data_IF_691616055292
#
_entry.id   IF_691616055292
#
_cell.length_a   1.000
_cell.length_b   1.000
_cell.length_c   1.000
_cell.angle_alpha   90.00
_cell.angle_beta   90.00
_cell.angle_gamma   90.00
#
_symmetry.space_group_name_H-M   'P 1'
#
loop_
_entity.id
_entity.type
_entity.pdbx_description
1 polymer ?
#
# COMPACT_ATOMS: atom_id res chain seq x y z
N UNK A 1 -16.14 12.05 -0.29
CA UNK A 1 -17.08 12.79 -1.72
C UNK A 1 -16.80 14.28 -1.59
N UNK A 2 -16.83 15.01 -2.65
CA UNK A 2 -16.88 16.30 -2.98
C UNK A 2 -18.70 17.03 -3.20
N UNK A 3 -19.09 18.03 -2.69
CA UNK A 3 -19.69 18.55 -2.41
C UNK A 3 -20.14 19.84 -3.32
N UNK A 4 -21.04 20.15 -3.81
CA UNK A 4 -21.38 21.33 -4.81
C UNK A 4 -20.75 22.68 -4.05
N UNK A 5 -21.02 22.71 -2.65
CA UNK A 5 -20.66 24.10 -1.97
C UNK A 5 -19.31 24.29 -2.21
N UNK A 6 -18.42 23.23 -1.91
CA UNK A 6 -16.95 23.10 -1.78
C UNK A 6 -16.87 23.06 -3.62
N UNK A 7 -17.34 22.86 -4.67
CA UNK A 7 -16.57 22.78 -6.02
C UNK A 7 -16.74 24.43 -6.28
N UNK A 8 -18.23 25.10 -5.64
CA UNK A 8 -18.26 26.51 -6.28
C UNK A 8 -17.36 27.30 -5.49
N UNK A 9 -17.01 27.37 -4.59
CA UNK A 9 -15.70 28.25 -3.77
C UNK A 9 -14.29 27.69 -4.36
N UNK A 10 -14.14 26.53 -4.84
CA UNK A 10 -12.52 26.25 -5.30
C UNK A 10 -12.58 27.26 -6.99
N UNK A 11 -11.16 27.10 -6.92
CA UNK A 11 -10.82 27.68 -7.92
C UNK A 11 -10.69 27.05 -9.52
N UNK A 12 -10.59 27.23 -10.81
CA UNK A 12 -10.55 25.98 -11.67
C UNK A 12 -9.70 25.64 -11.75
N UNK A 13 -8.57 26.52 -11.42
CA UNK A 13 -6.93 25.83 -11.62
C UNK A 13 -6.56 24.76 -10.11
N UNK A 14 -7.47 25.28 -9.31
CA UNK A 14 -7.74 24.06 -7.98
C UNK A 14 -8.18 22.79 -8.06
N UNK A 15 -8.94 22.85 -9.03
CA UNK A 15 -9.92 21.77 -9.06
C UNK A 15 -9.10 21.22 -10.46
N UNK A 16 -8.42 21.31 -11.67
CA UNK A 16 -7.80 20.84 -12.04
C UNK A 16 -6.81 20.50 -12.03
N UNK A 17 -5.90 20.78 -11.39
CA UNK A 17 -5.11 20.23 -10.31
C UNK A 17 -5.07 19.12 -9.46
N UNK A 18 -6.23 19.05 -8.50
CA UNK A 18 -7.16 17.63 -7.79
C UNK A 18 -7.30 17.17 -8.71
N UNK A 19 -8.05 17.31 -9.51
CA UNK A 19 -9.05 16.50 -10.23
C UNK A 19 -8.59 16.78 -12.36
N UNK A 20 -7.36 16.09 -12.51
CA UNK A 20 -6.78 16.46 -13.75
C UNK A 20 -8.19 16.18 -14.78
N UNK A 21 -8.83 15.11 -14.58
CA UNK A 21 -9.93 14.30 -15.59
C UNK A 21 -11.39 15.77 -15.89
N UNK A 22 -11.02 16.64 -14.84
CA UNK A 22 -12.80 17.26 -14.90
C UNK A 22 -12.36 17.95 -16.26
N UNK A 23 -11.40 18.10 -16.62
CA UNK A 23 -11.06 18.98 -18.40
C UNK A 23 -11.58 18.28 -19.19
N UNK A 24 -11.77 16.91 -19.56
CA UNK A 24 -12.98 15.72 -20.22
C UNK A 24 -14.56 16.34 -19.98
N UNK A 25 -14.39 16.86 -18.71
CA UNK A 25 -15.88 17.04 -18.41
C UNK A 25 -15.98 17.97 -19.33
N UNK A 26 -15.83 19.76 -19.42
CA UNK A 26 -16.00 21.09 -19.69
C UNK A 26 -15.52 20.74 -21.30
N UNK A 27 -14.81 19.97 -21.77
CA UNK A 27 -14.67 19.73 -22.86
C UNK A 27 -15.60 18.98 -23.18
N UNK A 28 -16.71 17.98 -23.07
CA UNK A 28 -17.72 17.14 -23.34
C UNK A 28 -18.93 18.02 -23.19
N UNK A 29 -18.61 19.09 -22.09
CA UNK A 29 -20.20 19.72 -22.05
C UNK A 29 -19.91 21.24 -23.17
N UNK A 30 -19.03 21.49 -23.89
CA UNK A 30 -18.33 22.53 -24.84
C UNK A 30 -18.47 23.52 -24.26
N UNK A 31 -18.03 23.55 -22.78
CA UNK A 31 -17.73 24.80 -21.65
C UNK A 31 -15.89 24.90 -21.66
N UNK A 32 -15.82 26.31 -22.51
CA UNK A 32 -14.33 26.79 -22.53
C UNK A 32 -13.83 27.46 -21.24
N UNK A 33 -12.98 26.80 -20.57
CA UNK A 33 -12.59 27.35 -19.80
C UNK A 33 -11.32 28.28 -19.50
N UNK A 34 -10.66 28.68 -20.69
CA UNK A 34 -9.52 29.31 -21.16
C UNK A 34 -9.78 30.68 -20.79
N UNK A 35 -8.45 30.81 -19.75
CA UNK A 35 -8.74 32.47 -19.71
C UNK A 35 -9.27 32.66 -17.74
N UNK A 36 -10.09 31.33 -17.41
CA UNK A 36 -10.68 31.58 -16.27
C UNK A 36 -10.12 31.17 -14.81
N UNK A 37 -8.78 29.73 -15.13
CA UNK A 37 -8.35 29.16 -14.28
C UNK A 37 -8.09 29.86 -12.91
N UNK A 38 -8.14 30.95 -12.96
CA UNK A 38 -8.31 31.73 -11.62
C UNK A 38 -9.62 32.45 -11.01
N UNK A 39 -10.29 31.87 -11.90
CA UNK A 39 -12.05 32.02 -11.18
C UNK A 39 -12.16 31.04 -10.42
N UNK A 40 -13.20 30.95 -9.78
CA UNK A 40 -14.52 30.02 -9.30
C UNK A 40 -15.09 29.30 -10.02
N UNK A 41 -15.43 28.38 -9.65
CA UNK A 41 -16.54 27.62 -10.41
C UNK A 41 -17.80 28.67 -10.79
N UNK A 42 -17.99 28.70 -9.67
CA UNK A 42 -19.54 29.89 -9.80
C UNK A 42 -19.34 31.24 -10.59
N UNK A 43 -18.18 31.91 -10.46
CA UNK A 43 -17.63 33.12 -11.01
C UNK A 43 -17.77 32.84 -12.11
N UNK A 44 -16.82 31.64 -12.77
CA UNK A 44 -17.57 31.20 -14.20
C UNK A 44 -18.86 30.85 -14.58
N UNK A 45 -19.70 30.10 -14.25
CA UNK A 45 -20.66 29.47 -14.49
C UNK A 45 -21.52 31.04 -14.81
N UNK A 46 -21.37 31.94 -13.81
CA UNK A 46 -21.98 33.15 -13.41
C UNK A 46 -21.53 34.25 -14.69
N UNK A 47 -20.51 33.58 -15.80
CA UNK A 47 -19.77 34.93 -16.51
C UNK A 47 -21.00 34.49 -17.84
N UNK A 48 -21.52 33.81 -18.00
CA UNK A 48 -22.74 33.67 -19.34
C UNK A 48 -23.33 34.66 -19.39
N UNK A 49 -23.76 35.45 -19.96
CA UNK A 49 -24.81 36.18 -20.55
C UNK A 49 -26.29 35.27 -20.59
N UNK A 50 -27.62 36.28 -20.35
CA UNK A 50 -28.67 35.30 -20.65
C UNK A 50 -29.15 35.24 -22.14
N UNK A 51 -28.53 35.70 -23.12
CA UNK A 51 -28.78 35.29 -24.28
C UNK A 51 -27.46 33.95 -24.79
N UNK A 52 -26.45 33.71 -24.04
CA UNK A 52 -25.79 32.85 -24.54
C UNK A 52 -25.95 31.79 -23.43
N UNK A 53 -27.19 31.74 -22.22
CA UNK A 53 -27.62 30.58 -21.78
C UNK A 53 -28.94 30.29 -22.71
N UNK A 54 -30.01 31.17 -23.54
CA UNK A 54 -30.41 30.19 -24.21
C UNK A 54 -30.47 29.97 -25.46
N UNK A 55 -29.15 30.16 -25.89
CA UNK A 55 -28.63 29.93 -27.58
C UNK A 55 -28.03 28.49 -27.26
N UNK A 56 -27.08 28.57 -26.20
CA UNK A 56 -25.99 27.25 -25.80
C UNK A 56 -27.23 26.27 -25.08
N UNK A 57 -28.24 26.50 -24.48
CA UNK A 57 -28.71 25.81 -23.07
C UNK A 57 -28.41 25.29 -22.49
N UNK A 58 -27.82 25.92 -21.98
CA UNK A 58 -26.94 26.55 -20.69
C UNK A 58 -27.69 26.29 -19.15
N UNK A 59 -28.09 25.20 -18.92
CA UNK A 59 -28.41 24.56 -17.15
C UNK A 59 -27.59 24.82 -16.39
N UNK A 60 -27.04 25.94 -15.50
CA UNK A 60 -26.11 26.08 -14.53
C UNK A 60 -26.02 25.21 -13.53
N UNK A 61 -27.60 25.07 -12.63
CA UNK A 61 -27.62 23.70 -11.51
C UNK A 61 -27.65 22.75 -12.26
N UNK A 62 -27.80 22.59 -13.35
CA UNK A 62 -27.45 20.82 -13.97
C UNK A 62 -26.41 20.50 -14.04
N UNK A 63 -25.17 21.56 -14.75
CA UNK A 63 -23.94 21.67 -14.95
C UNK A 63 -23.59 21.04 -13.60
N UNK A 64 -23.57 21.88 -12.49
CA UNK A 64 -22.87 21.74 -11.17
C UNK A 64 -23.52 20.43 -10.60
N UNK A 65 -24.68 19.89 -10.56
CA UNK A 65 -25.07 18.55 -10.57
C UNK A 65 -24.11 17.15 -10.90
N UNK A 66 -24.48 17.76 -12.44
CA UNK A 66 -23.19 16.90 -13.49
C UNK A 66 -21.96 16.57 -12.96
N UNK A 67 -21.75 17.89 -12.71
CA UNK A 67 -20.18 17.77 -12.30
C UNK A 67 -19.44 17.22 -10.85
N UNK A 68 -20.37 17.50 -10.02
CA UNK A 68 -20.24 17.02 -8.76
C UNK A 68 -20.56 15.36 -9.00
N UNK A 69 -21.37 14.62 -9.45
CA UNK A 69 -21.71 13.28 -10.24
C UNK A 69 -20.31 13.17 -10.64
N UNK A 70 -20.20 13.27 -11.54
CA UNK A 70 -19.02 13.15 -12.58
C UNK A 70 -17.40 12.90 -11.61
N UNK A 71 -17.16 14.05 -11.12
CA UNK A 71 -16.19 14.09 -9.87
C UNK A 71 -16.00 12.91 -9.01
N UNK A 72 -17.59 12.79 -8.12
CA UNK A 72 -17.45 11.35 -7.17
C UNK A 72 -17.37 9.81 -8.21
N UNK A 73 -17.82 9.97 -9.15
CA UNK A 73 -18.17 8.72 -10.01
C UNK A 73 -16.50 8.70 -10.24
N UNK A 74 -15.80 9.52 -11.04
CA UNK A 74 -14.54 9.47 -11.13
C UNK A 74 -13.25 9.45 -10.19
N UNK A 75 -13.88 9.56 -8.58
CA UNK A 75 -12.91 9.28 -7.72
C UNK A 75 -13.25 8.30 -7.26
N UNK A 76 -13.96 7.80 -7.58
CA UNK A 76 -14.94 6.45 -7.04
C UNK A 76 -13.91 5.33 -7.59
N UNK A 77 -13.94 5.42 -9.23
CA UNK A 77 -13.87 4.55 -10.33
C UNK A 77 -11.84 4.42 -10.08
N UNK A 78 -11.42 5.78 -10.20
CA UNK A 78 -9.86 5.87 -9.96
C UNK A 78 -9.63 5.55 -8.41
N UNK A 79 -10.00 5.30 -7.75
CA UNK A 79 -10.15 4.85 -6.25
C UNK A 79 -9.13 6.50 -5.59
N UNK A 80 -9.63 7.29 -5.72
CA UNK A 80 -9.22 8.63 -5.07
C UNK A 80 -9.91 8.83 -3.81
N UNK A 81 -10.70 8.30 -3.44
CA UNK A 81 -11.60 8.00 -2.71
C UNK A 81 -10.25 8.17 -0.87
N UNK A 82 -10.33 8.66 0.01
CA UNK A 82 -9.22 8.51 1.05
C UNK A 82 -10.12 7.57 1.81
N UNK A 83 -10.83 6.76 1.87
CA UNK A 83 -11.03 5.79 2.86
C UNK A 83 -9.55 5.67 3.76
N UNK A 84 -9.47 6.71 4.80
CA UNK A 84 -8.41 6.10 5.68
C UNK A 84 -8.46 5.18 6.50
N UNK A 85 -7.83 3.72 6.15
CA UNK A 85 -8.10 2.59 6.69
C UNK A 85 -6.81 2.81 8.28
N UNK A 86 -7.56 2.90 9.51
CA UNK A 86 -6.90 2.97 10.49
C UNK A 86 -6.87 1.50 11.13
N UNK A 87 -7.54 0.86 10.66
CA UNK A 87 -7.20 -0.40 11.43
C UNK A 87 -7.93 -1.63 10.69
N UNK A 88 -7.75 -3.02 11.17
CA UNK A 88 -8.72 -4.11 10.65
C UNK A 88 -9.02 -4.85 11.85
N UNK A 89 -9.67 -5.33 11.77
CA UNK A 89 -10.03 -6.87 12.78
C UNK A 89 -10.28 -7.87 12.28
N UNK A 90 -9.41 -8.99 12.78
CA UNK A 90 -9.69 -10.31 13.00
C UNK A 90 -11.04 -10.97 13.98
N UNK A 91 -12.42 -11.27 13.05
CA UNK A 91 -13.02 -12.46 14.11
C UNK A 91 -12.60 -13.64 14.03
N UNK A 92 -12.89 -14.39 14.94
CA UNK A 92 -12.41 -15.79 14.87
C UNK A 92 -13.56 -16.78 13.69
N UNK A 93 -12.26 -17.51 13.08
CA UNK A 93 -13.25 -18.81 12.29
C UNK A 93 -12.54 -20.24 13.16
N UNK A 94 -12.67 -20.89 11.95
CA UNK A 94 -12.51 -22.44 11.92
C UNK A 94 -10.82 -23.06 11.76
N UNK A 95 -10.48 -23.70 12.86
CA UNK A 95 -9.31 -24.72 12.31
C UNK A 95 -9.57 -25.56 11.16
N UNK A 96 -8.59 -26.18 10.67
CA UNK A 96 -8.66 -27.34 9.87
C UNK A 96 -9.45 -28.52 9.96
N UNK A 97 -10.11 -28.69 11.27
CA UNK A 97 -10.44 -29.71 11.48
C UNK A 97 -11.81 -29.12 12.00
N UNK A 98 -12.61 -27.96 11.67
CA UNK A 98 -13.50 -27.58 12.45
C UNK A 98 -13.40 -27.10 13.49
N UNK A 99 -12.12 -26.66 14.15
CA UNK A 99 -13.06 -25.95 15.86
C UNK A 99 -12.53 -24.63 15.81
N UNK A 100 -13.47 -24.33 16.60
CA UNK A 100 -13.53 -22.93 16.73
C UNK A 100 -11.68 -22.00 17.03
N UNK A 101 -11.48 -21.19 16.41
CA UNK A 101 -10.42 -20.43 17.35
C UNK A 101 -10.43 -19.49 18.58
N UNK A 102 -9.88 -20.00 19.19
CA UNK A 102 -9.76 -19.64 20.91
C UNK A 102 -9.16 -18.17 20.96
N UNK A 103 -10.20 -16.76 20.69
CA UNK A 103 -9.85 -15.62 20.49
C UNK A 103 -11.11 -14.91 20.68
N UNK A 104 -11.25 -13.93 21.21
CA UNK A 104 -12.25 -12.64 20.61
C UNK A 104 -12.33 -12.34 19.15
N UNK A 105 -11.00 -11.85 19.39
CA UNK A 105 -10.86 -10.58 18.29
C UNK A 105 -9.68 -9.81 18.05
N UNK A 106 -8.96 -9.88 16.79
CA UNK A 106 -7.60 -9.65 17.19
C UNK A 106 -7.67 -7.79 16.18
N UNK A 107 -7.17 -6.76 16.54
CA UNK A 107 -7.23 -5.52 15.79
C UNK A 107 -5.84 -5.40 15.82
N UNK A 108 -5.67 -4.69 14.56
CA UNK A 108 -4.36 -4.14 13.86
C UNK A 108 -4.44 -2.93 13.58
N UNK A 109 -3.60 -1.87 14.12
CA UNK A 109 -3.68 -0.56 13.90
C UNK A 109 -2.93 0.14 12.69
N UNK A 110 -2.88 0.83 12.22
CA UNK A 110 -1.79 1.85 11.56
C UNK A 110 -0.53 1.91 11.87
N UNK A 111 0.04 1.44 11.15
CA UNK A 111 1.55 1.89 11.38
C UNK A 111 2.04 0.56 12.41
N UNK A 112 1.13 -0.30 13.08
CA UNK A 112 1.75 -1.69 13.71
C UNK A 112 2.01 -2.66 12.59
N UNK A 113 3.11 -3.62 13.11
CA UNK A 113 3.72 -4.59 12.45
C UNK A 113 3.32 -5.94 13.13
N UNK A 114 2.75 -7.10 12.32
CA UNK A 114 2.35 -7.81 12.92
C UNK A 114 3.14 -9.17 12.33
N UNK A 115 3.89 -10.34 13.36
CA UNK A 115 4.58 -11.36 12.75
C UNK A 115 3.34 -12.79 13.06
N UNK A 116 3.58 -13.37 11.76
CA UNK A 116 2.59 -14.51 11.34
C UNK A 116 3.60 -16.02 11.57
N UNK A 117 3.55 -16.33 12.80
CA UNK A 117 4.71 -17.91 13.02
C UNK A 117 3.90 -19.05 13.19
N UNK A 118 4.53 -19.78 12.60
CA UNK A 118 4.40 -21.58 12.94
C UNK A 118 4.94 -22.27 11.79
N UNK A 119 4.62 -23.19 11.56
CA UNK A 119 5.42 -24.61 11.30
C UNK A 119 5.18 -24.19 9.77
N UNK A 120 6.00 -25.31 8.55
CA UNK A 120 5.86 -24.75 7.32
C UNK A 120 4.27 -25.80 6.94
N UNK A 121 3.60 -25.46 6.01
CA UNK A 121 2.15 -26.37 6.41
C UNK A 121 1.00 -25.66 7.15
N UNK A 122 1.00 -25.34 8.15
CA UNK A 122 0.66 -24.39 9.86
C UNK A 122 -0.95 -23.71 8.87
N UNK A 123 -0.54 -23.21 7.82
CA UNK A 123 -2.31 -22.02 6.96
C UNK A 123 -1.64 -20.55 7.38
N UNK A 124 -0.10 -20.08 7.27
CA UNK A 124 -0.17 -18.65 7.24
C UNK A 124 -0.33 -18.10 5.97
N UNK A 125 -0.32 -18.69 5.57
CA UNK A 125 -0.81 -18.08 3.83
C UNK A 125 -2.45 -18.48 3.59
N UNK A 126 -3.07 -18.90 4.71
CA UNK A 126 -4.68 -18.86 4.80
C UNK A 126 -5.04 -17.55 5.23
N UNK A 127 -4.22 -17.40 6.29
CA UNK A 127 -4.58 -16.12 7.10
C UNK A 127 -4.35 -14.44 6.27
N UNK A 128 -2.87 -14.97 5.24
CA UNK A 128 -2.55 -13.62 4.41
C UNK A 128 -3.95 -14.25 3.39
N UNK A 129 -4.15 -15.19 3.04
CA UNK A 129 -5.53 -14.91 1.48
C UNK A 129 -6.43 -14.34 2.67
N UNK A 130 -7.48 -15.19 3.66
CA UNK A 130 -8.19 -14.43 4.40
C UNK A 130 -8.18 -12.69 4.60
N UNK A 131 -7.00 -11.93 5.07
CA UNK A 131 -7.19 -10.73 4.85
C UNK A 131 -7.06 -9.65 3.51
N UNK A 132 -6.20 -10.70 2.51
CA UNK A 132 -5.97 -10.24 1.10
C UNK A 132 -7.73 -9.96 0.35
N UNK A 133 -8.25 -11.11 0.81
CA UNK A 133 -9.76 -11.07 0.25
C UNK A 133 -10.46 -10.42 1.23
N UNK A 134 -10.65 -9.54 2.27
CA UNK A 134 -11.16 -8.77 3.33
C UNK A 134 -12.22 -10.14 3.62
N UNK A 135 -11.90 -11.88 4.01
CA UNK A 135 -13.25 -12.63 4.02
C UNK A 135 -14.28 -12.06 5.09
N UNK A 136 -15.14 -12.81 4.68
CA UNK A 136 -16.65 -12.51 5.14
C UNK A 136 -17.38 -13.78 5.26
N UNK A 137 -16.70 -14.98 6.24
CA UNK A 137 -17.03 -16.10 6.68
C UNK A 137 -17.51 -16.61 4.77
N UNK A 138 -16.59 -16.14 4.20
CA UNK A 138 -16.73 -17.13 2.71
C UNK A 138 -15.82 -17.66 2.48
N UNK A 139 -14.56 -17.78 3.13
CA UNK A 139 -13.14 -18.80 3.26
C UNK A 139 -13.42 -20.13 3.91
N UNK A 140 -12.85 -21.12 3.58
CA UNK A 140 -12.62 -21.93 4.13
C UNK A 140 -12.93 -21.91 5.95
N UNK A 141 -11.68 -21.13 6.52
CA UNK A 141 -11.97 -21.09 7.56
C UNK A 141 -13.22 -19.97 8.24
N UNK A 142 -13.51 -19.61 7.52
CA UNK A 142 -15.28 -18.68 8.26
C UNK A 142 -14.82 -17.69 8.59
N UNK A 143 -13.53 -17.18 8.95
CA UNK A 143 -13.12 -15.92 9.27
C UNK A 143 -14.01 -14.62 9.22
N UNK A 144 -14.08 -13.26 9.83
CA UNK A 144 -14.38 -12.28 9.14
C UNK A 144 -13.36 -11.29 9.30
N UNK A 145 -13.13 -10.51 8.62
CA UNK A 145 -12.08 -9.13 8.48
C UNK A 145 -12.88 -8.09 8.44
N UNK A 146 -12.79 -7.42 9.67
CA UNK A 146 -13.26 -5.91 9.33
C UNK A 146 -12.52 -4.82 8.92
N UNK A 147 -12.66 -3.51 8.55
CA UNK A 147 -11.98 -2.64 7.82
C UNK A 147 -12.48 -1.41 8.64
N UNK A 148 -11.83 -0.29 9.51
CA UNK A 148 -11.94 -0.03 10.63
C UNK A 148 -13.70 -0.29 11.78
N UNK A 149 -13.50 -1.54 12.10
CA UNK A 149 -14.72 -2.18 13.03
C UNK A 149 -15.79 -2.70 12.25
N UNK A 150 -15.93 -2.12 10.42
CA UNK A 150 -17.32 -2.65 9.36
C UNK A 150 -16.73 -3.99 9.21
N UNK A 151 -18.05 -4.54 8.27
CA UNK A 151 -17.55 -5.38 7.28
C UNK A 151 -17.81 -4.64 6.21
N UNK A 152 -16.57 -4.83 5.11
CA UNK A 152 -16.37 -4.03 4.01
C UNK A 152 -17.46 -4.69 2.92
N UNK A 153 -17.60 -3.48 1.88
CA UNK A 153 -18.90 -3.72 0.60
C UNK A 153 -18.21 -4.63 0.06
N UNK A 154 -19.09 -4.77 -1.04
CA UNK A 154 -18.77 -5.26 -2.32
C UNK A 154 -17.87 -4.49 -3.19
N UNK A 155 -17.91 -3.90 -3.44
CA UNK A 155 -17.20 -2.79 -4.07
C UNK A 155 -15.44 -2.59 -3.04
N UNK A 156 -15.51 -2.27 -2.44
CA UNK A 156 -14.13 -2.10 -1.32
C UNK A 156 -13.73 -3.76 -1.84
N UNK A 157 -13.93 -4.84 -1.43
CA UNK A 157 -13.81 -6.05 -1.22
C UNK A 157 -12.84 -6.16 -2.97
N UNK A 158 -13.69 -5.76 -4.18
CA UNK A 158 -13.71 -6.60 -5.37
C UNK A 158 -12.96 -5.34 -6.10
N UNK A 159 -12.58 -4.16 -5.55
CA UNK A 159 -12.04 -3.31 -6.47
C UNK A 159 -10.62 -3.35 -7.04
N UNK A 160 -10.74 -3.49 -8.12
CA UNK A 160 -9.98 -3.88 -9.29
C UNK A 160 -8.73 -2.24 -9.44
N UNK A 161 -9.29 -0.86 -8.98
CA UNK A 161 -8.34 0.43 -9.03
C UNK A 161 -8.02 0.74 -7.66
N UNK A 162 -8.59 0.06 -6.50
CA UNK A 162 -8.22 0.46 -4.87
C UNK A 162 -8.46 -1.07 -4.55
N UNK A 163 -7.13 -1.55 -4.85
CA UNK A 163 -6.82 -2.77 -3.90
C UNK A 163 -6.37 -2.77 -2.36
N UNK A 164 -7.34 -3.28 -1.25
CA UNK A 164 -6.92 -2.97 0.04
C UNK A 164 -5.55 -3.25 0.99
N UNK A 165 -5.21 -3.76 -0.43
CA UNK A 165 -3.72 -5.26 0.60
C UNK A 165 -2.57 -5.07 -1.05
N UNK A 166 -1.42 -4.66 -0.50
CA UNK A 166 -0.55 -4.90 -1.34
C UNK A 166 0.55 -6.45 -0.80
N UNK A 167 0.45 -7.22 -1.58
CA UNK A 167 1.65 -8.41 -1.52
C UNK A 167 2.78 -8.26 -2.20
N UNK A 168 3.75 -8.63 -0.91
CA UNK A 168 5.12 -8.35 -1.28
C UNK A 168 5.34 -10.38 -1.11
N UNK A 169 5.21 -11.30 -2.44
CA UNK A 169 5.94 -12.67 -2.41
C UNK A 169 7.41 -12.54 -2.26
N UNK A 170 7.76 -14.19 -1.86
CA UNK A 170 8.82 -14.27 -1.81
C UNK A 170 9.47 -14.45 -3.46
N UNK A 171 9.05 -14.38 -4.51
CA UNK A 171 9.57 -14.50 -5.53
C UNK A 171 9.03 -13.04 -7.02
N UNK A 172 9.88 -12.00 -6.04
CA UNK A 172 9.56 -10.89 -7.09
C UNK A 172 10.44 -11.09 -8.38
N UNK A 173 10.01 -10.84 -9.69
CA UNK A 173 11.12 -10.89 -10.30
C UNK A 173 10.10 -10.02 -11.78
N UNK A 174 10.90 -8.98 -12.01
CA UNK A 174 10.18 -8.45 -13.14
C UNK A 174 10.41 -8.92 -14.57
N UNK A 175 9.59 -9.09 -15.18
CA UNK A 175 9.38 -9.66 -16.32
C UNK A 175 9.53 -8.32 -17.55
N UNK A 176 9.46 -7.50 -17.55
CA UNK A 176 8.87 -6.39 -18.39
C UNK A 176 10.36 -5.72 -18.80
N UNK A 177 10.27 -5.35 -20.13
CA UNK A 177 11.39 -4.60 -20.72
C UNK A 177 11.22 -2.84 -20.71
N UNK A 178 11.93 -2.38 -19.40
CA UNK A 178 11.62 -1.15 -18.88
C UNK A 178 13.10 -0.90 -18.11
N UNK A 179 13.29 0.15 -18.02
CA UNK A 179 14.41 0.85 -17.15
C UNK A 179 13.51 0.78 -15.67
N UNK A 180 14.86 0.83 -14.35
CA UNK A 180 13.80 1.89 -13.10
C UNK A 180 13.29 2.96 -13.72
N UNK A 181 13.57 3.64 -13.98
CA UNK A 181 13.11 5.05 -14.54
C UNK A 181 11.59 4.76 -14.56
N UNK A 182 11.65 4.30 -16.69
CA UNK A 182 10.13 3.94 -17.19
C UNK A 182 9.56 3.32 -16.29
N UNK A 183 9.80 2.03 -15.56
CA UNK A 183 8.80 1.66 -14.39
C UNK A 183 8.30 2.35 -13.53
N UNK A 184 9.08 3.43 -12.84
CA UNK A 184 8.43 4.08 -12.27
C UNK A 184 7.89 5.40 -12.77
N UNK A 185 8.03 5.66 -13.79
CA UNK A 185 7.26 6.70 -14.64
C UNK A 185 5.81 5.84 -14.45
N UNK A 186 5.62 4.96 -15.18
CA UNK A 186 4.62 4.05 -15.34
C UNK A 186 3.81 4.00 -14.43
N UNK A 187 4.11 3.69 -13.43
CA UNK A 187 3.59 3.57 -11.84
C UNK A 187 2.98 5.01 -11.09
N UNK A 188 4.15 6.36 -11.42
CA UNK A 188 3.51 7.50 -11.06
C UNK A 188 2.56 8.09 -11.58
N UNK A 189 2.41 7.46 -12.76
CA UNK A 189 1.38 8.18 -13.88
C UNK A 189 0.18 7.62 -14.14
N UNK A 190 0.31 6.04 -13.63
CA UNK A 190 -1.15 4.98 -13.27
C UNK A 190 -1.78 5.63 -11.79
N UNK A 191 -1.48 6.06 -11.22
CA UNK A 191 -1.43 6.96 -9.93
C UNK A 191 -1.98 8.47 -9.97
N UNK A 192 -1.58 9.36 -10.83
CA UNK A 192 -2.09 10.52 -11.05
C UNK A 192 -0.98 11.16 -9.70
N UNK A 193 0.43 11.07 -9.88
CA UNK A 193 1.23 11.71 -8.87
C UNK A 193 1.24 12.78 -9.73
N UNK A 194 1.06 14.06 -8.64
CA UNK A 194 1.19 15.53 -9.04
C UNK A 194 2.78 15.64 -9.30
N UNK A 195 3.88 15.23 -8.51
CA UNK A 195 5.40 15.50 -8.54
C UNK A 195 6.32 14.06 -8.92
N UNK A 196 5.87 13.94 -10.25
CA UNK A 196 6.39 12.13 -10.67
C UNK A 196 7.69 11.98 -10.62
N UNK A 197 8.60 12.80 -10.73
CA UNK A 197 10.07 13.38 -10.61
C UNK A 197 10.24 13.22 -8.84
N UNK A 198 9.82 13.89 -8.22
CA UNK A 198 10.12 13.80 -6.78
C UNK A 198 10.16 12.89 -6.23
N UNK A 199 8.93 11.98 -6.95
CA UNK A 199 8.32 10.74 -5.94
C UNK A 199 9.43 9.52 -6.45
N UNK A 200 9.53 9.70 -8.11
CA UNK A 200 10.34 8.23 -8.68
C UNK A 200 11.84 8.80 -8.26
N UNK A 201 12.69 9.90 -7.32
CA UNK A 201 13.95 10.26 -6.94
C UNK A 201 13.79 9.40 -5.42
N UNK A 202 12.51 10.01 -4.70
CA UNK A 202 12.30 9.71 -3.53
C UNK A 202 12.56 8.21 -3.37
N UNK A 203 11.63 7.20 -3.95
CA UNK A 203 11.73 6.06 -4.23
C UNK A 203 12.65 5.19 -4.84
N UNK A 204 13.72 5.57 -5.84
CA UNK A 204 14.76 5.26 -5.92
C UNK A 204 15.94 5.50 -4.70
N UNK A 205 15.94 6.09 -4.13
CA UNK A 205 16.96 6.79 -2.85
C UNK A 205 16.60 5.86 -1.51
N UNK A 206 15.17 5.70 -1.47
CA UNK A 206 14.68 4.59 -0.54
C UNK A 206 15.32 3.31 -0.58
N UNK A 207 15.28 2.95 -1.76
CA UNK A 207 14.98 1.24 -2.84
C UNK A 207 16.57 1.30 -2.58
N UNK A 208 17.84 2.35 -3.02
CA UNK A 208 18.92 2.40 -2.74
C UNK A 208 19.40 2.41 -1.00
N UNK A 209 18.96 2.70 -0.39
CA UNK A 209 19.36 2.89 1.11
C UNK A 209 19.01 1.22 1.46
N UNK A 210 18.15 0.54 0.76
CA UNK A 210 17.30 -1.36 1.22
C UNK A 210 18.30 -2.12 0.59
N UNK A 211 19.18 -1.63 -0.42
CA UNK A 211 19.92 -2.90 -1.21
C UNK A 211 21.10 -2.56 -0.62
N UNK A 212 22.09 -4.02 -0.55
CA UNK A 212 23.04 -3.96 -0.39
C UNK A 212 24.23 -3.36 -1.70
N UNK A 213 23.64 -3.28 -2.58
CA UNK A 213 24.45 -2.90 -3.93
C UNK A 213 22.84 -2.15 -4.64
N UNK A 214 23.87 -0.52 -4.63
CA UNK A 214 23.55 0.65 -5.64
C UNK A 214 23.16 0.04 -7.01
N UNK A 215 21.70 0.52 -7.73
CA UNK A 215 21.18 0.97 -9.21
C UNK A 215 20.63 2.41 -8.80
N UNK A 216 20.51 2.59 -10.50
CA UNK A 216 20.41 3.89 -10.96
C UNK A 216 18.65 3.90 -11.76
N UNK A 217 18.39 4.87 -12.50
CA UNK A 217 17.41 5.02 -13.49
C UNK A 217 17.73 4.16 -14.51
N UNK A 218 18.47 4.30 -15.17
CA UNK A 218 18.98 3.42 -16.14
C UNK A 218 19.10 2.64 -16.15
N UNK A 219 18.67 1.75 -15.02
CA UNK A 219 19.30 0.18 -15.03
C UNK A 219 17.94 -0.32 -15.40
N UNK A 220 17.99 -1.62 -16.32
CA UNK A 220 17.22 -2.68 -16.83
C UNK A 220 16.90 -3.32 -15.41
N UNK A 221 15.29 -3.18 -15.27
CA UNK A 221 14.64 -3.91 -14.03
C UNK A 221 14.69 -5.71 -13.88
N UNK A 222 14.85 -5.90 -15.38
CA UNK A 222 15.45 -7.23 -15.86
C UNK A 222 16.80 -7.76 -15.08
N UNK A 223 17.32 -6.53 -15.27
CA UNK A 223 18.78 -6.59 -14.95
C UNK A 223 19.24 -6.66 -13.32
N UNK A 224 18.25 -6.16 -12.63
CA UNK A 224 18.30 -6.40 -10.97
C UNK A 224 18.47 -7.62 -10.51
N UNK A 225 19.77 -7.57 -9.39
CA UNK A 225 19.28 -8.72 -8.63
C UNK A 225 18.35 -8.66 -7.92
N UNK A 226 18.41 -10.06 -7.43
CA UNK A 226 16.86 -10.08 -6.44
C UNK A 226 16.72 -9.37 -5.31
N UNK A 227 17.97 -8.60 -4.44
CA UNK A 227 18.00 -8.18 -3.49
C UNK A 227 17.68 -6.83 -4.32
N UNK A 228 17.85 -5.96 -5.15
CA UNK A 228 18.02 -4.82 -5.48
C UNK A 228 16.00 -4.80 -6.14
N UNK A 229 15.88 -5.67 -6.72
CA UNK A 229 14.53 -6.33 -7.32
C UNK A 229 13.52 -6.09 -5.91
N UNK A 230 13.78 -6.79 -5.08
CA UNK A 230 13.01 -6.30 -3.83
C UNK A 230 12.66 -5.13 -2.90
N UNK A 231 13.80 -4.51 -3.46
CA UNK A 231 14.05 -3.11 -2.40
C UNK A 231 13.76 -2.32 -3.33
N UNK A 232 13.41 -2.21 -4.74
CA UNK A 232 12.57 -1.58 -5.75
C UNK A 232 10.96 -1.84 -5.13
N UNK A 233 10.80 -2.78 -5.05
CA UNK A 233 8.83 -3.28 -4.97
C UNK A 233 8.70 -2.81 -3.46
N UNK A 234 9.50 -2.95 -2.57
CA UNK A 234 9.25 -2.65 -0.89
C UNK A 234 9.34 -0.77 -0.99
N UNK A 235 10.38 -0.14 -1.99
CA UNK A 235 10.31 1.14 -1.63
C UNK A 235 8.75 1.94 -2.50
N UNK A 236 8.85 1.14 -3.40
CA UNK A 236 7.07 1.70 -4.25
C UNK A 236 6.39 1.50 -3.43
N UNK A 237 5.98 0.06 -3.00
CA UNK A 237 4.87 0.07 -2.39
C UNK A 237 4.61 0.74 -1.38
N UNK A 238 5.66 0.57 -0.72
CA UNK A 238 5.20 1.75 0.68
C UNK A 238 5.33 3.32 0.14
N UNK A 239 6.03 3.69 -1.04
CA UNK A 239 5.87 5.55 -0.96
C UNK A 239 5.11 5.90 -2.34
N UNK A 240 4.45 4.67 -3.12
CA UNK A 240 3.49 5.01 -4.44
C UNK A 240 2.21 4.14 -4.17
N UNK A 241 2.42 2.86 -3.44
CA UNK A 241 1.36 2.18 -3.57
C UNK A 241 -0.50 2.71 -2.67
N UNK A 242 -1.22 2.77 -2.83
CA UNK A 242 -2.47 3.62 -1.98
C UNK A 242 -3.03 2.16 -0.96
N UNK A 243 -2.85 1.20 -1.20
CA UNK A 243 -2.89 0.17 -0.26
C UNK A 243 -2.19 0.00 1.03
N UNK A 244 -3.50 -0.13 1.85
CA UNK A 244 -3.37 0.49 3.71
C UNK A 244 -2.29 -0.54 3.93
N UNK A 245 -2.52 -1.96 3.68
CA UNK A 245 -2.17 -3.49 4.24
C UNK A 245 -1.04 -4.07 3.09
N UNK A 246 0.13 -3.77 3.64
CA UNK A 246 1.20 -4.92 3.21
C UNK A 246 1.56 -6.44 3.44
N UNK A 247 0.96 -7.63 2.79
CA UNK A 247 1.64 -8.55 3.38
C UNK A 247 3.14 -8.74 2.69
N UNK A 248 3.44 -9.29 3.86
CA UNK A 248 5.26 -9.64 3.48
C UNK A 248 5.18 -11.17 3.64
N UNK A 249 5.18 -12.02 2.50
CA UNK A 249 5.60 -13.80 2.94
C UNK A 249 7.50 -13.62 2.45
N UNK A 250 8.05 -14.03 4.25
CA UNK A 250 9.62 -14.72 3.79
C UNK A 250 10.56 -14.06 3.40
N UNK A 251 10.66 -12.44 3.71
CA UNK A 251 11.44 -11.43 3.61
C UNK A 251 12.70 -11.55 4.32
N UNK A 252 13.02 -12.71 5.00
CA UNK A 252 14.56 -13.18 5.54
C UNK A 252 15.37 -13.32 4.16
N UNK A 253 14.60 -13.77 3.00
CA UNK A 253 15.96 -14.17 2.01
C UNK A 253 15.76 -12.98 1.26
N UNK A 254 15.80 -11.48 1.37
CA UNK A 254 16.18 -11.07 1.04
C UNK A 254 16.98 -10.09 -0.41
N UNK A 255 18.23 -10.43 1.00
CA UNK A 255 19.36 -9.52 0.52
C UNK A 255 19.05 -8.21 0.88
N UNK A 256 18.47 -7.57 1.91
CA UNK A 256 17.93 -6.34 1.75
C UNK A 256 17.88 -6.31 3.17
N UNK A 257 18.36 -4.39 3.70
CA UNK A 257 18.00 -4.35 5.04
C UNK A 257 16.50 -4.81 5.72
N UNK A 258 16.39 -5.47 6.21
CA UNK A 258 14.80 -5.84 6.75
C UNK A 258 14.46 -5.21 7.72
N UNK A 259 14.97 -4.52 8.64
CA UNK A 259 15.20 -3.50 9.51
C UNK A 259 14.36 -2.08 9.39
N UNK A 260 15.10 -1.50 7.92
CA UNK A 260 14.65 -0.51 6.96
C UNK A 260 13.93 -0.48 6.25
N UNK A 261 13.69 -1.50 5.96
CA UNK A 261 12.59 -2.00 5.00
C UNK A 261 10.81 -2.27 6.26
N UNK A 262 11.26 -2.67 7.24
CA UNK A 262 9.88 -2.71 7.53
C UNK A 262 9.69 -1.34 8.15
N UNK A 263 10.83 -0.48 8.78
CA UNK A 263 10.48 0.88 8.87
C UNK A 263 10.35 2.02 7.89
N UNK A 264 10.46 1.71 7.14
CA UNK A 264 10.39 2.58 5.70
C UNK A 264 8.29 2.06 5.42
N UNK A 265 7.97 1.40 5.68
CA UNK A 265 6.75 0.88 5.33
C UNK A 265 5.52 1.34 6.58
N UNK A 266 6.31 1.62 7.90
CA UNK A 266 5.56 1.81 9.25
C UNK A 266 5.47 3.32 9.26
N UNK A 267 6.86 4.11 8.37
CA UNK A 267 6.62 5.20 8.40
C UNK A 267 5.70 6.12 7.46
N UNK A 268 5.48 5.03 6.41
CA UNK A 268 4.60 5.65 5.22
C UNK A 268 3.03 4.96 5.56
N UNK A 269 2.62 4.80 7.19
CA UNK A 269 1.93 4.37 8.01
C UNK A 269 0.81 3.46 7.35
N UNK A 270 1.74 2.46 6.40
CA UNK A 270 1.03 0.54 6.19
C UNK A 270 0.79 0.15 8.07
N UNK A 271 -0.42 -1.11 7.29
CA UNK A 271 -0.22 -2.01 8.23
C UNK A 271 0.44 -3.08 7.68
N UNK A 272 1.44 -3.50 8.46
CA UNK A 272 2.19 -4.25 8.01
C UNK A 272 2.30 -6.25 8.56
N UNK A 273 1.95 -6.64 7.42
CA UNK A 273 1.76 -8.39 8.44
C UNK A 273 2.82 -8.98 7.53
N UNK A 274 3.55 -9.60 8.25
CA UNK A 274 4.88 -10.13 7.88
C UNK A 274 4.75 -11.59 8.07
N UNK A 275 4.91 -12.68 7.04
CA UNK A 275 4.97 -14.61 7.54
C UNK A 275 6.38 -14.61 7.58
N UNK A 276 7.00 -15.23 8.73
CA UNK A 276 8.09 -15.16 8.97
C UNK A 276 8.54 -16.40 9.41
N UNK A 277 9.97 -17.36 9.36
CA UNK A 277 10.48 -18.19 10.28
C UNK A 277 11.98 -17.51 11.16
N UNK A 278 12.17 -16.09 10.79
CA UNK A 278 13.25 -15.88 11.23
C UNK A 278 12.77 -15.02 12.89
N UNK A 279 13.41 -15.64 14.03
CA UNK A 279 13.73 -14.43 15.39
C UNK A 279 13.22 -13.39 15.42
N UNK A 280 14.61 -12.93 14.61
CA UNK A 280 14.67 -11.16 14.43
C UNK A 280 13.26 -10.25 14.28
N UNK A 281 12.85 -10.99 13.27
CA UNK A 281 11.79 -10.68 12.60
C UNK A 281 10.56 -10.76 13.36
N UNK A 282 10.26 -11.85 13.85
CA UNK A 282 9.35 -12.10 14.78
C UNK A 282 9.29 -11.31 15.88
N UNK A 283 10.17 -11.08 16.38
CA UNK A 283 10.36 -10.61 17.38
C UNK A 283 10.35 -8.77 17.18
N UNK A 284 10.49 -8.42 15.69
CA UNK A 284 10.87 -6.73 15.66
C UNK A 284 9.46 -6.27 15.77
N UNK A 285 8.05 -7.25 15.30
CA UNK A 285 6.81 -7.07 15.53
C UNK A 285 5.99 -6.66 16.82
N UNK A 286 5.05 -5.97 16.88
CA UNK A 286 4.25 -5.27 17.55
C UNK A 286 3.78 -6.56 18.71
N UNK A 287 3.23 -7.44 17.54
CA UNK A 287 2.46 -8.42 17.82
C UNK A 287 2.47 -9.87 17.13
N UNK A 288 2.64 -11.08 17.56
CA UNK A 288 2.88 -12.16 17.21
C UNK A 288 1.94 -13.14 16.53
N UNK A 289 1.40 -13.48 15.43
CA UNK A 289 0.09 -14.54 15.93
C UNK A 289 0.59 -16.16 15.78
N UNK A 290 0.44 -16.93 16.20
CA UNK A 290 0.95 -18.17 16.35
C UNK A 290 -0.27 -19.06 15.58
N UNK A 291 0.48 -19.79 14.17
CA UNK A 291 -0.69 -20.89 13.33
C UNK A 291 -0.27 -22.00 13.58
N UNK A 292 -1.18 -22.61 14.53
CA UNK A 292 -1.43 -24.06 13.98
C UNK A 292 -2.72 -24.72 13.46
N UNK A 293 -2.18 -26.06 12.92
CA UNK A 293 -3.80 -26.39 12.18
C UNK A 293 -4.36 -25.46 11.63
N UNK A 294 -4.08 -24.77 10.31
CA UNK A 294 -4.94 -23.50 9.66
C UNK A 294 -5.50 -22.58 10.86
N UNK A 295 -5.64 -22.70 11.98
CA UNK A 295 -6.12 -21.96 12.72
C UNK A 295 -4.95 -20.40 13.62
N UNK A 296 -5.63 -19.53 14.55
CA UNK A 296 -5.27 -18.85 14.97
C UNK A 296 -4.90 -19.56 16.53
N UNK A 297 -3.68 -20.47 16.81
CA UNK A 297 -3.81 -20.93 18.31
C UNK A 297 -3.64 -19.91 20.03
N UNK A 298 -2.97 -18.44 19.33
CA UNK A 298 -2.53 -17.92 20.09
C UNK A 298 -1.74 -16.10 19.39
N UNK A 299 -1.94 -14.85 20.05
CA UNK A 299 -1.39 -14.04 20.00
C UNK A 299 -1.14 -13.33 21.15
N UNK A 300 0.58 -12.83 20.72
CA UNK A 300 1.42 -13.02 22.00
C UNK A 300 1.98 -11.19 21.62
N UNK A 301 1.65 -10.17 22.28
CA UNK A 301 2.40 -8.79 22.31
C UNK A 301 3.61 -8.81 22.55
N UNK A 302 4.57 -8.17 21.78
CA UNK A 302 6.08 -8.34 21.89
C UNK A 302 6.09 -7.33 23.57
N UNK A 303 7.04 -7.70 24.25
CA UNK A 303 7.20 -7.64 25.77
C UNK A 303 8.52 -6.95 25.63
N UNK A 304 8.85 -5.97 26.76
CA UNK A 304 9.87 -5.33 27.28
C UNK A 304 11.42 -6.22 27.17
N UNK A 305 11.24 -7.55 27.35
CA UNK A 305 12.21 -9.02 28.04
C UNK A 305 12.42 -9.25 26.12
N UNK A 306 10.99 -9.86 25.09
CA UNK A 306 11.64 -10.05 24.22
C UNK A 306 12.06 -9.04 23.24
N UNK A 307 12.41 -7.80 23.60
CA UNK A 307 12.86 -6.38 22.98
C UNK A 307 14.47 -6.73 23.34
N UNK A 308 14.46 -6.84 24.56
CA UNK A 308 16.07 -7.36 25.19
C UNK A 308 16.65 -8.13 24.48
N UNK A 309 16.15 -9.39 24.21
CA UNK A 309 16.87 -10.42 23.49
C UNK A 309 16.74 -10.46 22.20
N UNK A 310 16.00 -9.48 21.26
CA UNK A 310 16.13 -9.05 19.99
C UNK A 310 17.33 -8.38 19.96
N UNK A 311 17.99 -7.37 20.84
CA UNK A 311 18.91 -6.58 20.98
C UNK A 311 20.41 -7.45 20.93
N UNK A 312 20.67 -8.54 21.85
CA UNK A 312 21.18 -9.59 21.53
C UNK A 312 20.98 -10.62 19.97
N UNK A 313 20.07 -10.90 19.88
CA UNK A 313 19.97 -11.20 18.27
C UNK A 313 20.59 -10.70 17.31
N UNK A 314 20.17 -9.19 17.34
CA UNK A 314 20.56 -7.67 16.30
C UNK A 314 22.49 -8.41 16.26
N UNK A 315 23.00 -8.49 17.77
CA UNK A 315 24.88 -8.49 17.76
C UNK A 315 24.95 -9.58 16.78
N UNK A 316 24.11 -10.81 17.14
CA UNK A 316 25.09 -12.13 16.70
C UNK A 316 24.43 -12.04 15.24
N UNK A 317 23.47 -11.43 14.65
CA UNK A 317 23.31 -11.75 13.13
C UNK A 317 24.51 -10.73 12.70
N UNK A 318 24.99 -9.51 13.53
CA UNK A 318 26.26 -8.11 12.68
C UNK A 318 27.45 -9.47 12.38
N UNK A 319 27.68 -9.80 13.76
CA UNK A 319 28.91 -11.27 13.93
C UNK A 319 28.50 -11.98 12.35
N UNK A 320 27.58 -12.68 12.09
CA UNK A 320 26.98 -13.43 10.77
C UNK A 320 27.68 -12.86 9.78
N UNK A 321 27.08 -11.68 9.98
CA UNK A 321 27.08 -10.91 8.35
C UNK A 321 28.80 -10.00 8.53
N UNK A 322 29.24 -10.06 9.47
CA UNK A 322 30.65 -9.63 9.26
C UNK A 322 31.05 -10.63 8.70
N UNK A 323 31.03 -11.70 9.09
CA UNK A 323 31.51 -13.48 8.71
C UNK A 323 31.58 -13.94 7.12
N UNK A 324 30.32 -13.78 6.66
CA UNK A 324 29.74 -13.43 5.33
C UNK A 324 30.33 -12.87 4.61
N UNK A 325 30.65 -11.28 5.31
CA UNK A 325 31.45 -10.75 4.12
C UNK A 325 32.97 -10.69 4.06
N UNK A 326 33.42 -11.17 4.76
CA UNK A 326 34.91 -11.71 5.26
C UNK A 326 34.90 -12.88 4.11
N UNK A 327 33.93 -14.05 4.07
CA UNK A 327 34.16 -15.45 3.19
C UNK A 327 33.81 -15.13 1.86
N UNK A 328 32.99 -13.92 1.60
CA UNK A 328 33.11 -13.05 0.07
C UNK A 328 34.37 -12.50 -0.23
N UNK A 329 35.06 -11.86 0.28
CA UNK A 329 36.07 -11.41 0.39
C UNK A 329 37.21 -12.11 0.30
N UNK A 330 36.82 -13.69 -0.18
CA UNK A 330 38.39 -14.51 0.45
C UNK A 330 39.18 -14.41 1.06
N UNK A 331 38.68 -13.96 2.41
CA UNK A 331 39.47 -14.22 3.74
C UNK A 331 39.44 -14.89 4.75
N UNK A 332 40.47 -15.24 5.28
CA UNK A 332 40.26 -16.16 6.20
C UNK A 332 39.23 -15.87 7.36
N UNK A 333 38.52 -16.47 8.15
CA UNK A 333 38.24 -16.48 9.30
C UNK A 333 38.82 -16.85 10.44
N UNK A 334 39.93 -15.86 11.49
CA UNK A 334 40.43 -16.72 12.58
C UNK A 334 39.96 -16.29 13.73
N UNK A 335 38.90 -15.36 13.97
CA UNK A 335 38.14 -14.30 14.97
C UNK A 335 36.60 -14.50 14.62
N UNK A 336 35.86 -14.42 15.54
CA UNK A 336 34.77 -13.50 15.29
C UNK A 336 34.74 -12.33 16.39
#
# INVERSE_FOLDING_TARGET
MISIKELEMKKIKDLENQYPFILSFFENNKLNIEGFEDSTLNEYLNHFTEEEIEEWAIDIPKIKSDLEFYINQMIQFLGLEKDIINSITILPGKDKYGNKENFDSLTIKKSEIVSIVGPTGSGKSRLLADIEWAANKDTPTERTILINGEIPDYSMRFSTGNKLVAQLSQNMNFVMDLTVGEFLELHARSRMVENEEEVILKITEAANELAGEKFNLDTPVTGLSGGQSRALMIADTAILSKSPIVLIDEIENAGIDRKRALNLLVSEEKIVLMATHDPNLALMADKRIVIKNGGIYKVIETDSKEKEILKELEKMDKIINSMRTKLRNGERINSY
#
